data_IF_225652909267
#
_entry.id   IF_225652909267
#
_cell.length_a   1.000
_cell.length_b   1.000
_cell.length_c   1.000
_cell.angle_alpha   90.00
_cell.angle_beta   90.00
_cell.angle_gamma   90.00
#
_symmetry.space_group_name_H-M   'P 1'
#
loop_
_entity.id
_entity.type
_entity.pdbx_description
1 polymer ?
#
# COMPACT_ATOMS: atom_id res chain seq x y z
N UNK A 1 -5.28 -5.54 -32.39
CA UNK A 1 -3.69 -5.91 -31.54
C UNK A 1 -3.18 -5.02 -31.57
N UNK A 2 -2.12 -4.23 -32.86
CA UNK A 2 -1.17 -3.84 -33.19
C UNK A 2 -2.17 -2.42 -33.75
N UNK A 3 -3.40 -2.16 -34.24
CA UNK A 3 -3.76 -1.00 -34.40
C UNK A 3 -4.27 -0.55 -33.18
N UNK A 4 -5.18 -1.41 -32.43
CA UNK A 4 -5.65 -0.23 -31.32
C UNK A 4 -4.54 -0.19 -30.05
N UNK A 5 -3.18 -0.75 -29.95
CA UNK A 5 -2.21 -0.43 -29.41
C UNK A 5 -1.40 1.13 -29.89
N UNK A 6 -1.83 1.09 -31.38
CA UNK A 6 -1.17 2.45 -31.93
C UNK A 6 -1.98 3.41 -31.69
N UNK A 7 -3.33 3.41 -31.80
CA UNK A 7 -3.71 4.39 -31.73
C UNK A 7 -4.34 5.11 -29.90
N UNK A 8 -4.09 4.52 -29.28
CA UNK A 8 -4.01 4.41 -27.91
C UNK A 8 -2.37 5.19 -26.95
N UNK A 9 -1.20 4.82 -27.62
CA UNK A 9 -0.34 5.25 -27.50
C UNK A 9 -0.23 6.90 -27.97
N UNK A 10 -1.06 7.16 -28.71
CA UNK A 10 -1.19 8.57 -29.12
C UNK A 10 -1.96 9.17 -27.72
N UNK A 11 -2.08 8.91 -26.79
CA UNK A 11 -2.93 9.43 -25.18
C UNK A 11 -2.26 9.23 -24.43
N UNK A 12 -0.70 8.65 -24.02
CA UNK A 12 0.17 8.55 -23.54
C UNK A 12 -0.30 7.10 -22.21
N UNK A 13 -1.26 6.21 -23.09
CA UNK A 13 -1.65 4.93 -21.97
C UNK A 13 -0.33 4.33 -22.63
N UNK A 14 0.13 3.52 -21.36
CA UNK A 14 1.04 1.85 -21.96
C UNK A 14 0.14 1.01 -21.44
N UNK A 15 0.14 0.38 -22.73
CA UNK A 15 -0.27 -1.12 -22.94
C UNK A 15 0.44 -2.22 -21.92
N UNK A 16 -0.17 -3.07 -21.47
CA UNK A 16 0.41 -4.09 -20.77
C UNK A 16 -0.77 -5.41 -21.15
N UNK A 17 0.51 -6.42 -21.53
CA UNK A 17 -0.02 -7.83 -22.06
C UNK A 17 0.12 -8.47 -20.47
N UNK A 18 -0.94 -9.37 -20.04
CA UNK A 18 -1.05 -9.82 -18.95
C UNK A 18 -1.94 -10.93 -19.20
N UNK A 19 -1.44 -12.11 -18.65
CA UNK A 19 -1.53 -13.03 -18.28
C UNK A 19 -2.53 -14.17 -16.86
N UNK A 20 -3.82 -14.72 -17.30
CA UNK A 20 -4.45 -14.86 -15.95
C UNK A 20 -4.31 -16.30 -16.11
N UNK A 21 -3.80 -16.85 -15.00
CA UNK A 21 -3.63 -18.38 -14.76
C UNK A 21 -4.47 -18.91 -14.32
N UNK A 22 -5.10 -19.91 -13.88
CA UNK A 22 -5.62 -20.40 -12.77
C UNK A 22 -6.20 -21.61 -12.97
N UNK A 23 -6.44 -22.45 -11.61
CA UNK A 23 -7.50 -23.80 -11.76
C UNK A 23 -8.71 -23.88 -11.75
N UNK A 24 -9.30 -22.15 -11.72
CA UNK A 24 -10.75 -21.69 -11.68
C UNK A 24 -11.22 -21.21 -12.83
N UNK A 25 -12.60 -20.89 -13.34
CA UNK A 25 -12.54 -20.21 -14.03
C UNK A 25 -12.79 -18.53 -13.68
N UNK A 26 -11.44 -17.82 -14.82
CA UNK A 26 -11.17 -16.71 -14.31
C UNK A 26 -11.96 -15.35 -15.00
N UNK A 27 -12.43 -15.29 -15.53
CA UNK A 27 -13.21 -15.06 -16.13
C UNK A 27 -13.25 -13.84 -15.51
N UNK A 28 -14.37 -13.57 -14.92
CA UNK A 28 -14.74 -12.32 -14.08
C UNK A 28 -13.67 -11.93 -13.44
N UNK A 29 -12.67 -12.10 -12.64
CA UNK A 29 -10.97 -12.08 -11.84
C UNK A 29 -10.34 -11.23 -12.89
N UNK A 30 -10.59 -12.20 -14.22
CA UNK A 30 -10.11 -11.21 -15.08
C UNK A 30 -10.22 -10.20 -15.83
N UNK A 31 -11.64 -9.83 -15.89
CA UNK A 31 -12.76 -8.55 -16.12
C UNK A 31 -11.82 -7.45 -14.95
N UNK A 32 -11.81 -7.80 -13.67
CA UNK A 32 -11.34 -6.81 -13.22
C UNK A 32 -10.20 -6.58 -12.49
N UNK A 33 -9.02 -7.29 -12.86
CA UNK A 33 -8.01 -7.25 -13.13
C UNK A 33 -7.53 -5.97 -14.33
N UNK A 34 -8.23 -6.27 -15.34
CA UNK A 34 -8.34 -5.35 -16.42
C UNK A 34 -8.92 -4.10 -15.62
N UNK A 35 -10.17 -3.99 -15.00
CA UNK A 35 -10.24 -2.64 -14.89
C UNK A 35 -9.64 -1.97 -13.71
N UNK A 36 -8.95 -3.10 -12.40
CA UNK A 36 -7.47 -2.59 -11.91
C UNK A 36 -6.66 -1.78 -12.31
N UNK A 37 -5.82 -2.26 -14.04
CA UNK A 37 -4.88 -1.87 -14.53
C UNK A 37 -4.75 -0.61 -14.75
N UNK A 38 -6.21 -0.02 -15.36
CA UNK A 38 -7.00 0.35 -16.03
C UNK A 38 -7.17 2.04 -15.28
N UNK A 39 -7.28 1.49 -13.67
CA UNK A 39 -7.36 2.80 -12.74
C UNK A 39 -6.28 2.95 -12.75
N UNK A 40 -4.80 2.10 -12.76
CA UNK A 40 -3.90 2.49 -12.47
C UNK A 40 -2.98 3.45 -13.95
N UNK A 41 -3.70 3.74 -14.83
CA UNK A 41 -3.77 4.62 -16.10
C UNK A 41 -2.95 3.51 -17.19
N UNK A 42 -2.91 2.27 -16.92
CA UNK A 42 -2.12 1.88 -18.30
C UNK A 42 -3.50 0.58 -19.06
N UNK A 43 -3.34 0.79 -19.78
CA UNK A 43 -4.32 -0.43 -20.99
C UNK A 43 -4.15 -2.06 -20.67
N UNK A 44 -4.88 -2.61 -20.22
CA UNK A 44 -4.58 -4.04 -20.32
C UNK A 44 -5.21 -4.81 -21.38
N UNK A 45 -4.35 -5.75 -22.02
CA UNK A 45 -4.42 -6.97 -22.96
C UNK A 45 -4.67 -8.14 -21.91
N UNK A 46 -5.55 -8.67 -22.18
CA UNK A 46 -5.68 -9.68 -21.44
C UNK A 46 -5.65 -11.23 -22.14
N UNK A 47 -4.89 -12.42 -21.67
CA UNK A 47 -5.14 -13.55 -21.87
C UNK A 47 -5.58 -14.82 -20.72
N UNK A 48 -6.18 -15.28 -20.72
CA UNK A 48 -7.13 -15.95 -19.57
C UNK A 48 -6.54 -17.34 -20.59
N UNK A 49 -6.22 -18.38 -19.39
CA UNK A 49 -5.63 -19.67 -19.50
C UNK A 49 -6.72 -20.37 -19.35
N UNK A 50 -7.49 -21.55 -20.68
CA UNK A 50 -8.39 -22.37 -20.37
C UNK A 50 -8.61 -23.15 -18.57
N UNK A 51 -9.79 -23.51 -18.38
CA UNK A 51 -9.86 -23.82 -16.95
C UNK A 51 -8.85 -25.21 -16.89
N UNK A 52 -8.51 -25.15 -16.12
CA UNK A 52 -7.94 -26.49 -15.43
C UNK A 52 -6.38 -26.67 -15.74
N UNK A 53 -5.69 -25.82 -16.65
CA UNK A 53 -4.66 -25.70 -17.49
C UNK A 53 -3.56 -24.78 -17.20
N UNK A 54 -3.99 -24.37 -16.00
CA UNK A 54 -2.88 -23.17 -15.56
C UNK A 54 -1.40 -23.95 -15.41
N UNK A 55 -1.42 -24.93 -14.68
CA UNK A 55 0.17 -25.56 -14.98
C UNK A 55 0.58 -25.97 -15.69
N UNK A 56 -0.14 -26.43 -17.04
CA UNK A 56 0.89 -26.61 -18.28
C UNK A 56 0.65 -25.42 -18.92
N UNK A 57 -0.11 -24.55 -18.70
CA UNK A 57 0.23 -23.44 -19.67
C UNK A 57 1.42 -22.63 -19.40
N UNK A 58 1.95 -22.79 -18.22
CA UNK A 58 3.13 -21.87 -17.17
C UNK A 58 4.17 -23.07 -17.57
N UNK A 59 4.08 -24.13 -17.53
CA UNK A 59 5.59 -25.51 -17.89
C UNK A 59 5.50 -25.25 -19.17
N UNK A 60 4.71 -25.27 -19.96
CA UNK A 60 4.92 -25.59 -21.86
C UNK A 60 5.37 -24.19 -22.22
N UNK A 61 6.69 -24.01 -23.08
CA UNK A 61 6.99 -23.19 -23.84
C UNK A 61 5.85 -22.87 -25.13
N UNK A 62 5.51 -23.66 -25.52
CA UNK A 62 4.69 -23.57 -26.48
C UNK A 62 3.01 -23.76 -26.44
N UNK A 63 3.22 -23.22 -25.28
CA UNK A 63 1.65 -22.77 -24.62
C UNK A 63 1.02 -21.53 -25.30
N UNK A 64 -0.25 -21.67 -25.37
CA UNK A 64 -0.91 -20.02 -25.78
C UNK A 64 -0.21 -19.09 -24.78
N UNK A 65 0.05 -19.35 -23.64
CA UNK A 65 0.22 -18.21 -22.84
C UNK A 65 1.89 -17.80 -22.85
N UNK A 66 2.60 -18.71 -22.76
CA UNK A 66 4.15 -18.38 -23.61
C UNK A 66 3.96 -17.58 -24.73
N UNK A 67 3.49 -17.79 -25.98
CA UNK A 67 2.95 -16.96 -27.51
C UNK A 67 2.12 -16.06 -27.63
N UNK A 68 2.01 -15.58 -26.19
CA UNK A 68 1.15 -14.29 -26.11
C UNK A 68 1.96 -13.34 -25.10
N UNK A 69 3.45 -14.13 -24.30
CA UNK A 69 4.29 -12.94 -23.98
C UNK A 69 3.73 -12.19 -22.91
N UNK A 70 3.60 -12.88 -22.52
CA UNK A 70 2.82 -11.40 -21.39
C UNK A 70 4.12 -11.15 -20.70
N UNK A 71 3.57 -9.66 -19.88
CA UNK A 71 4.50 -8.90 -19.38
C UNK A 71 4.12 -9.49 -17.91
N UNK A 72 3.03 -9.56 -17.19
CA UNK A 72 2.33 -9.79 -15.99
C UNK A 72 1.94 -10.96 -16.22
N UNK A 73 2.21 -12.21 -15.26
CA UNK A 73 1.26 -13.41 -14.99
C UNK A 73 0.16 -12.89 -13.64
N UNK A 74 -0.58 -13.20 -13.78
CA UNK A 74 -1.32 -13.31 -12.35
C UNK A 74 -1.68 -14.82 -12.39
N UNK A 75 -1.87 -15.08 -11.14
CA UNK A 75 -1.76 -16.95 -10.91
C UNK A 75 -2.72 -16.90 -9.74
N UNK A 76 -3.48 -17.89 -9.52
CA UNK A 76 -4.59 -17.92 -9.05
C UNK A 76 -5.22 -19.42 -8.61
N UNK A 77 -4.09 -19.99 -7.83
CA UNK A 77 -4.22 -21.15 -7.27
C UNK A 77 -5.56 -21.69 -6.49
N UNK A 78 -6.13 -22.69 -6.77
CA UNK A 78 -7.23 -23.53 -5.82
C UNK A 78 -7.07 -24.52 -4.85
N UNK A 79 -7.33 -24.01 -3.57
CA UNK A 79 -6.69 -24.95 -2.47
C UNK A 79 -7.24 -26.59 -2.83
N UNK A 80 -7.93 -26.64 -3.42
CA UNK A 80 -8.81 -28.53 -3.40
C UNK A 80 -7.80 -28.80 -4.38
N UNK A 81 -6.77 -28.01 -5.11
CA UNK A 81 -5.55 -28.71 -5.84
C UNK A 81 -4.60 -28.73 -5.51
N UNK A 82 -4.36 -27.35 -5.21
CA UNK A 82 -2.94 -27.64 -4.05
C UNK A 82 -2.52 -28.40 -3.19
N UNK A 83 -3.67 -28.53 -2.25
CA UNK A 83 -3.88 -29.58 -0.67
C UNK A 83 -4.82 -30.60 -1.42
N UNK A 84 -4.70 -31.50 -1.92
CA UNK A 84 -5.41 -33.04 -2.14
C UNK A 84 -5.40 -33.33 -0.68
N UNK A 85 -6.86 -33.92 -0.50
CA UNK A 85 -7.40 -34.15 0.97
C UNK A 85 -6.20 -35.26 1.25
N UNK A 86 -5.93 -36.29 2.51
CA UNK A 86 -5.42 -36.70 3.21
C UNK A 86 -6.37 -37.77 4.63
N UNK A 87 -5.90 -39.02 4.38
CA UNK A 87 -6.89 -39.54 5.18
C UNK A 87 -6.22 -39.02 6.91
N UNK A 88 -7.29 -39.34 7.92
CA UNK A 88 -7.45 -38.77 9.08
C UNK A 88 -6.17 -39.05 9.59
N UNK A 89 -6.47 -40.44 9.51
CA UNK A 89 -4.64 -41.11 10.02
C UNK A 89 -3.24 -40.60 9.74
N UNK A 90 -3.67 -40.13 8.46
CA UNK A 90 -1.78 -39.60 8.17
C UNK A 90 -1.30 -39.03 8.88
N UNK A 91 0.01 -39.71 8.52
CA UNK A 91 1.40 -38.85 9.60
C UNK A 91 1.21 -38.01 9.19
N UNK A 92 2.51 -37.21 10.45
CA UNK A 92 2.85 -35.45 9.89
C UNK A 92 3.73 -35.84 9.08
N UNK A 93 4.64 -36.78 8.69
CA UNK A 93 5.47 -36.86 7.57
C UNK A 93 5.00 -36.79 6.14
N UNK A 94 3.78 -37.38 6.48
CA UNK A 94 2.95 -37.74 5.22
C UNK A 94 2.19 -36.25 4.44
N UNK A 95 2.10 -35.73 5.76
CA UNK A 95 1.07 -34.16 5.08
C UNK A 95 2.06 -33.52 4.99
N UNK A 96 3.60 -33.48 5.34
CA UNK A 96 5.24 -32.61 4.87
C UNK A 96 5.38 -32.97 3.86
N UNK A 97 5.40 -34.35 3.30
CA UNK A 97 5.86 -34.80 1.93
C UNK A 97 4.78 -34.22 1.11
N UNK A 98 3.54 -34.59 1.17
CA UNK A 98 2.53 -33.58 -0.03
C UNK A 98 2.65 -31.93 -0.25
N UNK A 99 2.74 -31.18 1.20
CA UNK A 99 2.89 -29.86 1.23
C UNK A 99 3.82 -29.90 0.59
N UNK A 100 5.67 -29.94 0.66
CA UNK A 100 6.96 -30.00 -0.60
C UNK A 100 6.39 -30.41 -1.89
N UNK A 101 5.84 -31.31 -2.26
CA UNK A 101 5.74 -31.22 -3.14
C UNK A 101 4.87 -30.41 -4.37
N UNK A 102 3.78 -30.13 -3.65
CA UNK A 102 3.15 -28.74 -4.20
C UNK A 102 4.11 -27.70 -4.13
N UNK A 103 4.92 -27.02 -3.14
CA UNK A 103 5.67 -26.24 -3.10
C UNK A 103 6.76 -25.74 -4.22
N UNK A 104 7.44 -27.32 -4.37
CA UNK A 104 8.35 -27.86 -5.46
C UNK A 104 7.26 -27.24 -6.78
N UNK A 105 6.54 -27.78 -6.91
CA UNK A 105 5.30 -27.67 -8.71
C UNK A 105 5.42 -26.19 -8.41
N UNK A 106 4.95 -25.57 -7.55
CA UNK A 106 4.75 -23.86 -7.75
C UNK A 106 6.22 -23.08 -7.97
N UNK A 107 6.47 -23.43 -7.35
CA UNK A 107 7.91 -23.33 -7.56
C UNK A 107 8.65 -23.12 -8.85
N UNK A 108 8.26 -24.73 -9.32
CA UNK A 108 8.72 -24.64 -10.96
C UNK A 108 8.07 -23.82 -12.06
N UNK A 109 6.63 -23.47 -11.43
CA UNK A 109 5.77 -22.45 -12.18
C UNK A 109 6.58 -21.07 -12.52
N UNK A 110 6.71 -20.89 -11.40
CA UNK A 110 7.35 -19.72 -11.30
C UNK A 110 8.87 -19.63 -11.99
N UNK A 111 9.83 -20.33 -11.51
CA UNK A 111 11.34 -20.64 -12.29
C UNK A 111 10.77 -20.48 -13.94
N UNK A 112 9.65 -21.20 -14.12
CA UNK A 112 9.14 -20.95 -15.83
C UNK A 112 9.31 -19.47 -16.11
N UNK A 113 8.01 -18.94 -15.84
CA UNK A 113 7.40 -17.62 -15.78
C UNK A 113 8.80 -16.79 -15.49
N UNK A 114 9.79 -16.95 -15.23
CA UNK A 114 10.89 -16.14 -14.49
C UNK A 114 11.79 -15.93 -15.69
N UNK A 115 12.04 -17.48 -16.54
CA UNK A 115 12.59 -17.63 -17.72
C UNK A 115 12.12 -16.96 -18.97
N UNK A 116 10.83 -16.77 -18.74
CA UNK A 116 10.48 -16.40 -19.61
C UNK A 116 10.05 -14.48 -19.52
N UNK A 117 10.85 -14.28 -18.72
CA UNK A 117 10.64 -12.70 -18.28
C UNK A 117 9.51 -11.89 -17.70
N UNK A 118 8.55 -12.45 -17.25
CA UNK A 118 7.53 -12.23 -16.51
C UNK A 118 7.65 -11.84 -15.46
N UNK A 119 6.45 -10.81 -14.95
CA UNK A 119 6.88 -10.20 -13.57
C UNK A 119 5.67 -11.76 -13.07
N UNK A 120 5.29 -12.15 -12.02
CA UNK A 120 4.89 -12.88 -10.92
C UNK A 120 4.15 -12.54 -10.08
N UNK A 121 2.41 -12.20 -10.41
CA UNK A 121 1.37 -11.52 -9.07
C UNK A 121 1.10 -12.68 -8.39
N UNK A 122 0.65 -13.25 -7.86
CA UNK A 122 -0.05 -14.48 -7.06
C UNK A 122 -1.18 -14.57 -6.04
N UNK A 123 -2.01 -15.04 -5.95
CA UNK A 123 -3.37 -15.26 -4.62
C UNK A 123 -2.78 -15.92 -4.03
N UNK A 124 -2.91 -15.83 -2.92
CA UNK A 124 -2.46 -17.00 -1.70
C UNK A 124 -4.26 -17.80 -1.55
N UNK A 125 -3.63 -18.99 -1.09
CA UNK A 125 -4.70 -19.75 -0.96
C UNK A 125 -5.83 -19.23 -0.02
N UNK A 126 -6.84 -19.50 -0.38
CA UNK A 126 -8.31 -19.06 0.93
C UNK A 126 -8.31 -20.63 1.61
N UNK A 127 -8.38 -20.85 2.78
CA UNK A 127 -9.01 -22.18 3.60
C UNK A 127 -9.91 -22.08 3.25
N UNK A 128 -10.70 -23.57 3.72
CA UNK A 128 -12.33 -24.23 3.49
C UNK A 128 -13.18 -23.49 4.74
N UNK A 129 -14.21 -23.13 4.57
CA UNK A 129 -14.85 -22.44 5.24
C UNK A 129 -15.34 -24.00 6.17
N UNK A 130 -15.19 -25.21 5.86
CA UNK A 130 -15.99 -26.29 6.92
C UNK A 130 -14.72 -27.03 6.99
N UNK A 131 -15.17 -26.92 8.91
CA UNK A 131 -14.07 -27.56 10.00
C UNK A 131 -15.07 -28.71 10.13
N UNK A 132 -14.23 -30.16 10.10
CA UNK A 132 -14.58 -31.26 10.62
C UNK A 132 -15.05 -31.25 12.31
N UNK A 133 -14.00 -31.35 12.88
CA UNK A 133 -14.09 -31.50 14.46
C UNK A 133 -13.30 -30.20 15.15
N UNK A 134 -13.99 -28.55 15.03
CA UNK A 134 -13.38 -27.64 15.79
C UNK A 134 -11.51 -28.13 16.05
N UNK A 135 -11.34 -27.50 16.71
CA UNK A 135 -10.42 -27.74 17.84
C UNK A 135 -9.29 -28.87 17.10
N UNK A 136 -9.98 -30.24 17.05
CA UNK A 136 -8.99 -31.08 16.70
C UNK A 136 -8.42 -30.86 14.83
N UNK A 137 -9.27 -30.24 14.08
CA UNK A 137 -8.84 -29.81 13.06
C UNK A 137 -7.27 -29.22 13.22
N UNK A 138 -7.28 -28.01 14.04
CA UNK A 138 -6.20 -27.37 13.99
C UNK A 138 -4.67 -28.04 14.84
N UNK A 139 -5.17 -29.33 15.47
CA UNK A 139 -3.86 -30.10 15.70
C UNK A 139 -3.85 -31.79 14.60
N UNK A 140 -4.54 -31.87 14.35
CA UNK A 140 -4.26 -32.60 13.14
C UNK A 140 -3.68 -32.38 12.29
N UNK A 141 -2.85 -33.16 11.42
CA UNK A 141 -1.78 -32.86 10.50
C UNK A 141 -2.16 -33.20 9.10
N UNK A 142 -3.40 -33.67 9.13
CA UNK A 142 -4.51 -34.01 7.57
C UNK A 142 -5.04 -33.03 7.75
N UNK A 143 -5.46 -32.27 8.57
CA UNK A 143 -6.52 -30.91 7.95
C UNK A 143 -6.31 -30.05 6.92
N UNK A 144 -7.16 -30.01 6.12
CA UNK A 144 -6.36 -29.39 4.75
C UNK A 144 -6.76 -27.58 5.41
N UNK A 145 -7.59 -27.12 6.10
CA UNK A 145 -7.39 -25.51 6.31
C UNK A 145 -6.07 -25.94 7.18
N UNK A 146 -5.11 -26.36 8.17
CA UNK A 146 -3.61 -26.30 8.28
C UNK A 146 -3.33 -26.55 7.20
N UNK A 147 -3.35 -27.56 6.76
CA UNK A 147 -2.23 -27.22 5.32
C UNK A 147 -2.24 -26.27 4.48
N UNK A 148 -3.49 -25.78 4.44
CA UNK A 148 -3.31 -24.63 3.21
C UNK A 148 -2.89 -23.45 4.01
N UNK A 149 -3.00 -22.92 5.13
CA UNK A 149 -1.95 -22.29 5.84
C UNK A 149 -0.61 -22.17 6.12
N UNK A 150 -0.48 -23.60 6.38
CA UNK A 150 1.25 -24.32 6.10
C UNK A 150 1.72 -23.88 5.00
N UNK A 151 0.86 -24.17 4.08
CA UNK A 151 1.41 -23.54 2.13
C UNK A 151 1.36 -22.45 2.01
N UNK A 152 0.26 -21.60 2.81
CA UNK A 152 0.36 -20.23 2.22
C UNK A 152 1.90 -19.02 3.00
N UNK A 153 2.54 -20.26 4.34
CA UNK A 153 3.32 -19.57 4.83
C UNK A 153 4.60 -20.16 3.87
N UNK A 154 4.76 -21.47 3.54
CA UNK A 154 5.93 -21.64 2.81
C UNK A 154 6.27 -21.28 1.20
N UNK A 155 4.94 -20.64 1.07
CA UNK A 155 5.07 -19.99 -0.19
C UNK A 155 5.14 -18.79 -0.29
N UNK A 156 5.14 -17.51 0.64
CA UNK A 156 5.41 -16.36 0.53
C UNK A 156 6.65 -16.12 1.46
N UNK A 157 7.36 -17.29 1.77
CA UNK A 157 8.79 -17.89 2.25
C UNK A 157 9.59 -18.33 1.13
N UNK A 158 9.34 -18.89 0.43
CA UNK A 158 9.98 -19.09 -0.80
C UNK A 158 9.90 -18.10 -2.32
N UNK A 159 9.05 -17.54 -1.94
CA UNK A 159 8.30 -16.24 -2.86
C UNK A 159 8.80 -14.93 -3.03
N UNK A 160 9.72 -14.57 -1.53
CA UNK A 160 10.41 -13.58 -1.97
C UNK A 160 11.39 -13.05 -2.75
N UNK A 161 11.11 -11.70 -2.81
CA UNK A 161 11.39 -11.51 -4.00
C UNK A 161 11.69 -11.70 -5.23
N UNK A 162 10.73 -12.47 -5.29
CA UNK A 162 10.16 -13.15 -6.90
C UNK A 162 8.47 -13.08 -7.38
N UNK A 163 7.92 -13.38 -6.44
CA UNK A 163 6.42 -13.29 -6.62
C UNK A 163 6.06 -11.86 -5.71
N UNK A 164 4.60 -10.66 -6.27
CA UNK A 164 4.00 -10.41 -5.52
C UNK A 164 2.35 -10.66 -5.30
N UNK A 165 2.91 -10.59 -3.93
CA UNK A 165 1.16 -11.07 -3.40
C UNK A 165 -0.25 -10.71 -3.38
N UNK A 166 -1.06 -11.22 -3.31
CA UNK A 166 -2.65 -10.83 -2.91
C UNK A 166 -2.94 -11.60 -2.20
N UNK A 167 -3.07 -10.87 -1.07
CA UNK A 167 -3.74 -11.87 0.67
C UNK A 167 -5.33 -11.83 0.66
N UNK A 168 -5.43 -12.72 -0.58
CA UNK A 168 -6.49 -13.01 -0.85
C UNK A 168 -7.53 -14.11 0.34
N UNK A 169 -6.10 -14.53 1.54
CA UNK A 169 -7.07 -15.07 2.42
C UNK A 169 -7.30 -13.89 3.46
N UNK A 170 -6.52 -13.16 3.74
CA UNK A 170 -7.23 -12.01 4.42
C UNK A 170 -8.47 -11.24 3.81
N UNK A 171 -8.49 -10.52 2.54
CA UNK A 171 -9.12 -10.12 2.01
C UNK A 171 -10.51 -11.14 2.32
N UNK A 172 -10.32 -12.37 2.25
CA UNK A 172 -11.73 -13.51 2.36
C UNK A 172 -12.36 -13.45 4.09
N UNK A 173 -11.27 -13.05 4.55
CA UNK A 173 -11.41 -12.65 6.24
C UNK A 173 -11.97 -11.57 6.63
N UNK A 174 -11.99 -10.39 5.80
CA UNK A 174 -12.57 -9.15 6.21
C UNK A 174 -13.81 -9.15 5.61
N UNK A 175 -14.24 -9.92 4.31
CA UNK A 175 -15.35 -9.85 3.98
C UNK A 175 -16.69 -11.01 4.56
N UNK A 176 -15.81 -11.79 5.47
CA UNK A 176 -16.13 -12.87 5.47
C UNK A 176 -16.09 -14.32 5.11
N UNK A 177 -15.59 -15.47 5.53
CA UNK A 177 -15.25 -16.63 5.23
C UNK A 177 -15.94 -17.11 4.11
N UNK A 178 -17.34 -17.57 4.75
CA UNK A 178 -18.27 -18.07 4.51
C UNK A 178 -19.32 -17.20 3.27
N UNK A 179 -19.10 -16.34 3.37
CA UNK A 179 -19.88 -15.32 2.35
C UNK A 179 -18.83 -15.54 1.21
N UNK A 180 -17.03 -15.26 1.05
CA UNK A 180 -16.25 -15.54 -0.18
C UNK A 180 -16.69 -16.87 -0.79
N UNK A 181 -16.55 -17.88 0.08
CA UNK A 181 -16.53 -19.29 -0.51
C UNK A 181 -17.99 -19.70 -1.51
N UNK A 182 -18.60 -18.67 -0.84
CA UNK A 182 -19.89 -19.10 -1.69
C UNK A 182 -20.35 -20.17 -2.42
N UNK A 183 -20.60 -21.57 -1.90
CA UNK A 183 -20.65 -22.85 -2.39
C UNK A 183 -21.00 -22.86 -4.10
N UNK A 184 -22.35 -22.13 -3.85
CA UNK A 184 -23.09 -22.37 -5.26
C UNK A 184 -22.56 -21.57 -6.53
N UNK A 185 -21.35 -20.76 -6.53
CA UNK A 185 -20.97 -20.23 -7.37
C UNK A 185 -19.97 -21.27 -7.84
N UNK A 186 -19.15 -22.05 -7.09
CA UNK A 186 -17.81 -22.98 -7.16
C UNK A 186 -18.87 -24.21 -8.01
N UNK A 187 -20.15 -24.53 -7.17
CA UNK A 187 -20.43 -25.92 -8.23
C UNK A 187 -20.99 -25.36 -9.32
N UNK A 188 -21.77 -24.55 -9.33
CA UNK A 188 -22.47 -23.85 -10.70
C UNK A 188 -21.53 -23.83 -11.77
N UNK A 189 -20.45 -23.20 -11.68
CA UNK A 189 -19.08 -22.56 -12.54
C UNK A 189 -17.90 -22.45 -12.35
N UNK A 190 -17.37 -23.04 -10.72
CA UNK A 190 -16.19 -23.21 -10.35
C UNK A 190 -15.12 -21.79 -10.29
N UNK A 191 -16.38 -20.96 -9.56
CA UNK A 191 -15.56 -19.72 -9.42
C UNK A 191 -14.94 -19.65 -7.97
N UNK A 192 -14.08 -18.58 -8.20
CA UNK A 192 -13.29 -18.59 -6.88
C UNK A 192 -13.72 -18.16 -5.82
N UNK A 193 -14.56 -17.48 -6.00
CA UNK A 193 -15.33 -16.94 -4.82
C UNK A 193 -16.43 -15.75 -5.69
N UNK A 194 -17.51 -15.45 -4.98
CA UNK A 194 -18.96 -14.80 -4.90
C UNK A 194 -18.22 -13.46 -5.51
N UNK A 195 -18.83 -13.41 -6.97
CA UNK A 195 -18.69 -11.98 -7.68
C UNK A 195 -19.36 -10.44 -6.88
N UNK A 196 -19.78 -10.73 -6.31
CA UNK A 196 -20.31 -9.57 -5.43
C UNK A 196 -19.05 -8.79 -4.87
N UNK A 197 -17.73 -9.62 -4.50
CA UNK A 197 -16.58 -9.25 -3.84
C UNK A 197 -15.76 -8.90 -5.05
N UNK A 198 -16.12 -8.58 -6.15
CA UNK A 198 -15.31 -8.07 -7.48
C UNK A 198 -14.51 -6.50 -6.60
N UNK A 199 -15.25 -5.51 -6.10
CA UNK A 199 -15.23 -4.15 -5.63
C UNK A 199 -14.44 -4.53 -4.35
N UNK A 200 -14.81 -5.49 -3.35
CA UNK A 200 -13.07 -5.48 -2.81
C UNK A 200 -12.04 -6.08 -2.82
N UNK A 201 -11.83 -6.69 -4.21
CA UNK A 201 -10.91 -7.53 -4.55
C UNK A 201 -9.86 -6.17 -4.94
N UNK A 202 -10.71 -5.25 -5.80
CA UNK A 202 -9.87 -3.97 -6.91
C UNK A 202 -9.02 -3.25 -6.15
N UNK A 203 -8.76 -3.20 -4.59
CA UNK A 203 -8.31 -2.70 -4.14
C UNK A 203 -6.24 -3.22 -3.92
N UNK A 204 -6.58 -4.93 -3.26
CA UNK A 204 -5.52 -5.64 -3.08
C UNK A 204 -5.07 -5.70 -4.40
N UNK A 205 -5.74 -6.07 -5.64
CA UNK A 205 -5.10 -6.20 -6.61
C UNK A 205 -4.37 -5.09 -7.06
N UNK A 206 -5.05 -3.86 -6.85
CA UNK A 206 -4.12 -2.55 -7.14
C UNK A 206 -2.83 -1.97 -6.29
N UNK A 207 -2.74 -2.72 -5.24
CA UNK A 207 -1.32 -2.50 -4.17
C UNK A 207 -0.79 -3.28 -4.60
N UNK A 208 -0.61 -5.04 -4.97
CA UNK A 208 -0.01 -5.70 -6.04
C UNK A 208 0.59 -4.74 -6.66
N UNK A 209 -0.34 -4.49 -7.86
CA UNK A 209 0.39 -4.54 -8.96
C UNK A 209 0.81 -3.17 -8.94
N UNK A 210 1.22 -1.93 -8.24
CA UNK A 210 1.82 -1.08 -7.96
C UNK A 210 2.89 -1.38 -7.68
N UNK A 211 3.05 -2.84 -6.57
CA UNK A 211 4.46 -2.98 -6.02
C UNK A 211 5.36 -3.49 -7.40
N UNK A 212 4.26 -4.83 -7.89
CA UNK A 212 4.85 -5.19 -9.39
C UNK A 212 5.83 -4.45 -10.37
N UNK A 213 5.08 -3.29 -10.86
CA UNK A 213 5.13 -2.09 -11.57
C UNK A 213 6.35 -1.34 -11.12
N UNK A 214 6.54 -0.94 -9.42
CA UNK A 214 7.50 -0.15 -9.07
C UNK A 214 6.85 1.48 -8.92
N UNK A 215 5.51 1.56 -8.47
CA UNK A 215 4.49 2.24 -8.66
C UNK A 215 3.68 2.73 -7.04
N UNK A 216 4.41 1.66 -6.33
CA UNK A 216 3.75 2.12 -4.78
C UNK A 216 3.85 3.58 -4.58
N UNK A 217 3.53 4.22 -3.41
CA UNK A 217 3.37 5.75 -3.09
C UNK A 217 3.98 5.60 -1.88
N UNK A 218 4.70 6.80 -1.43
CA UNK A 218 5.70 6.93 -0.58
C UNK A 218 5.68 7.82 0.14
N UNK A 219 4.72 9.03 0.05
CA UNK A 219 4.95 9.57 0.92
C UNK A 219 3.48 9.99 1.49
N UNK A 220 3.17 9.79 2.49
CA UNK A 220 1.33 10.64 3.26
C UNK A 220 1.89 12.23 3.24
N UNK A 221 0.50 12.64 3.36
CA UNK A 221 0.61 14.58 3.18
C UNK A 221 -0.48 14.54 4.08
N UNK A 222 -0.07 15.10 5.18
CA UNK A 222 -1.49 15.38 6.05
C UNK A 222 -1.63 16.26 6.28
N UNK A 223 -2.80 16.91 6.38
CA UNK A 223 -3.51 18.39 7.21
C UNK A 223 -3.65 18.08 8.76
N UNK A 224 -3.30 19.08 9.42
CA UNK A 224 -3.00 18.98 10.70
C UNK A 224 -4.86 19.05 11.50
N UNK A 225 -5.14 20.16 11.52
CA UNK A 225 -6.71 20.13 12.08
C UNK A 225 -7.53 19.63 11.56
N UNK A 226 -8.66 18.63 12.67
CA UNK A 226 -9.56 18.08 11.95
C UNK A 226 -8.57 16.78 11.31
N UNK A 227 -7.49 16.26 11.41
CA UNK A 227 -6.96 15.70 10.54
C UNK A 227 -6.25 14.37 11.95
N UNK A 228 -4.81 15.19 12.45
CA UNK A 228 -4.26 14.56 13.55
C UNK A 228 -4.60 15.05 14.54
N UNK A 229 -5.88 15.83 14.86
CA UNK A 229 -6.29 15.86 15.86
C UNK A 229 -7.58 16.57 15.86
N UNK A 230 -8.62 16.47 16.88
CA UNK A 230 -9.95 17.13 16.85
C UNK A 230 -10.00 18.88 17.38
N UNK A 231 -10.31 19.69 16.19
CA UNK A 231 -10.20 21.31 16.67
C UNK A 231 -9.45 21.92 15.59
N UNK A 232 -8.97 23.20 16.70
CA UNK A 232 -8.21 24.02 15.19
C UNK A 232 -7.28 24.60 16.76
N UNK A 233 -5.81 24.43 15.87
CA UNK A 233 -4.73 24.40 17.21
C UNK A 233 -4.80 25.93 17.52
N UNK A 234 -5.17 26.96 16.12
CA UNK A 234 -4.99 28.02 16.53
C UNK A 234 -5.77 28.91 17.38
N UNK A 235 -7.13 27.98 17.17
CA UNK A 235 -8.12 29.05 18.06
C UNK A 235 -8.34 28.20 19.47
N UNK A 236 -8.19 27.17 19.10
CA UNK A 236 -8.75 26.12 20.80
C UNK A 236 -7.28 26.12 21.68
N UNK A 237 -6.39 26.07 20.98
CA UNK A 237 -4.87 26.25 21.71
C UNK A 237 -4.47 24.84 22.20
N UNK A 238 -3.08 24.41 22.76
CA UNK A 238 -2.91 23.03 22.89
C UNK A 238 -3.86 22.66 23.97
N UNK A 239 -4.39 22.80 25.09
CA UNK A 239 -4.92 22.21 25.93
C UNK A 239 -6.59 21.59 25.72
N UNK A 240 -6.81 22.82 24.06
CA UNK A 240 -8.09 22.75 23.56
C UNK A 240 -8.91 21.50 22.52
N UNK A 241 -7.44 21.05 21.69
CA UNK A 241 -7.47 20.49 20.79
C UNK A 241 -7.70 18.84 21.53
N UNK A 242 -8.58 18.11 20.45
CA UNK A 242 -8.71 16.88 21.39
C UNK A 242 -8.19 15.52 20.45
N UNK A 243 -7.25 15.28 21.72
CA UNK A 243 -6.41 14.39 21.79
C UNK A 243 -6.13 13.81 23.08
N UNK A 244 -5.85 12.34 22.84
CA UNK A 244 -5.69 11.81 24.04
C UNK A 244 -6.98 11.23 24.74
N UNK A 245 -6.55 10.05 25.98
CA UNK A 245 -7.63 9.89 26.82
C UNK A 245 -8.46 11.09 27.80
N UNK A 246 -7.91 11.94 27.80
CA UNK A 246 -8.67 12.85 28.55
C UNK A 246 -9.98 13.51 27.35
N UNK A 247 -9.69 13.31 26.04
CA UNK A 247 -10.69 14.14 25.30
C UNK A 247 -11.77 12.93 24.91
N UNK A 248 -11.85 11.45 25.87
CA UNK A 248 -12.85 10.66 25.29
C UNK A 248 -12.04 9.74 24.43
N UNK A 249 -13.55 8.94 24.15
CA UNK A 249 -13.37 7.90 22.39
C UNK A 249 -12.95 9.09 21.37
N UNK A 250 -13.53 10.11 21.02
CA UNK A 250 -12.41 10.98 20.00
C UNK A 250 -11.10 10.87 20.30
N UNK A 251 -10.99 11.54 21.15
CA UNK A 251 -8.90 11.49 21.59
C UNK A 251 -8.36 10.53 21.45
N UNK A 252 -8.90 9.50 21.63
CA UNK A 252 -8.46 7.98 21.95
C UNK A 252 -8.13 7.71 20.62
N UNK A 253 -9.29 8.08 19.73
CA UNK A 253 -9.18 7.20 18.25
C UNK A 253 -8.26 8.32 17.46
N UNK A 254 -8.00 9.60 17.71
CA UNK A 254 -7.18 10.73 17.02
C UNK A 254 -5.84 10.10 17.98
N UNK A 255 -5.58 9.79 18.60
CA UNK A 255 -4.24 8.93 19.30
C UNK A 255 -3.62 7.66 18.93
N UNK A 256 -4.65 6.86 18.37
CA UNK A 256 -4.16 5.60 17.75
C UNK A 256 -4.19 6.00 16.59
N UNK A 257 -4.42 6.82 15.71
CA UNK A 257 -4.07 7.71 14.17
C UNK A 257 -3.23 8.09 14.48
N UNK A 258 -2.70 8.71 15.15
CA UNK A 258 -0.95 9.11 15.11
C UNK A 258 -0.23 8.19 15.61
N UNK A 259 -0.37 6.99 16.28
CA UNK A 259 0.91 5.85 16.59
C UNK A 259 0.23 5.13 15.92
N UNK A 260 -0.39 4.67 14.39
CA UNK A 260 -0.69 4.31 13.29
C UNK A 260 0.13 5.02 12.33
N UNK A 261 0.20 6.04 11.88
CA UNK A 261 0.96 7.15 11.37
C UNK A 261 2.52 6.76 11.71
N UNK A 262 2.95 7.31 13.01
CA UNK A 262 4.17 7.13 13.39
C UNK A 262 4.47 5.22 12.97
N UNK A 263 3.95 4.26 13.43
CA UNK A 263 4.69 2.94 12.79
C UNK A 263 4.77 3.01 11.40
N UNK A 264 3.77 3.53 10.76
CA UNK A 264 3.94 3.54 9.18
C UNK A 264 5.27 4.61 8.98
N UNK A 265 6.06 5.76 9.62
CA UNK A 265 6.72 6.51 9.14
C UNK A 265 8.08 5.36 9.46
N UNK A 266 8.23 4.57 10.75
CA UNK A 266 9.34 3.75 11.29
C UNK A 266 9.53 2.43 9.82
N UNK A 267 8.75 2.65 9.31
CA UNK A 267 8.65 1.47 8.09
C UNK A 267 8.65 2.03 6.94
N UNK A 268 9.50 3.08 6.81
CA UNK A 268 9.95 4.09 5.58
C UNK A 268 8.59 4.56 4.68
N UNK A 269 7.82 5.27 4.89
CA UNK A 269 6.75 6.16 4.78
C UNK A 269 6.96 7.31 4.92
N UNK A 270 7.20 7.97 3.75
CA UNK A 270 7.67 9.56 4.11
C UNK A 270 6.49 10.50 4.73
N UNK A 271 6.38 10.77 6.17
CA UNK A 271 5.45 11.54 6.83
C UNK A 271 5.91 13.30 6.24
N UNK A 272 4.67 13.78 5.73
CA UNK A 272 4.93 15.21 5.44
C UNK A 272 3.32 16.08 5.81
N UNK A 273 3.52 17.70 6.38
CA UNK A 273 2.42 18.45 6.88
C UNK A 273 2.00 19.20 5.68
N UNK A 274 1.14 19.28 4.78
CA UNK A 274 0.21 20.41 4.28
C UNK A 274 -1.12 20.91 5.00
N UNK A 275 -0.74 21.81 5.92
CA UNK A 275 -1.85 22.54 6.48
C UNK A 275 -1.83 24.39 6.56
N UNK A 276 -3.04 24.82 6.57
CA UNK A 276 -3.56 26.26 6.32
C UNK A 276 -3.53 26.63 7.91
N UNK A 277 -1.79 26.96 8.48
CA UNK A 277 -1.80 27.43 9.82
C UNK A 277 -0.43 28.40 9.50
N UNK A 278 0.15 28.74 11.10
CA UNK A 278 0.88 29.97 11.18
C UNK A 278 2.05 28.55 11.57
N UNK A 279 3.27 28.56 10.96
CA UNK A 279 4.15 27.39 11.23
C UNK A 279 4.15 27.20 12.77
N UNK A 280 4.57 27.95 13.62
CA UNK A 280 5.31 28.45 14.69
C UNK A 280 3.87 27.34 15.86
N UNK A 281 2.61 27.97 15.46
CA UNK A 281 1.33 27.82 16.16
C UNK A 281 1.13 26.10 15.75
N UNK A 282 1.35 25.76 14.53
CA UNK A 282 0.90 24.35 14.12
C UNK A 282 1.89 23.47 14.76
N UNK A 283 3.02 23.78 15.15
CA UNK A 283 4.44 22.72 15.66
C UNK A 283 3.75 22.72 17.23
N UNK A 284 3.41 23.58 17.80
CA UNK A 284 2.99 23.82 19.21
C UNK A 284 2.11 22.28 19.38
N UNK A 285 1.25 21.91 18.55
CA UNK A 285 0.01 21.39 18.56
C UNK A 285 0.69 19.62 18.92
N UNK A 286 2.43 19.59 18.64
CA UNK A 286 2.89 18.18 18.70
C UNK A 286 3.61 18.50 20.18
N UNK A 287 3.42 19.40 20.94
CA UNK A 287 3.69 19.22 21.91
C UNK A 287 3.00 18.70 23.19
N UNK A 288 1.68 18.00 22.35
CA UNK A 288 0.67 17.61 23.19
C UNK A 288 1.00 16.40 24.13
N UNK A 289 0.77 16.04 25.27
CA UNK A 289 1.60 15.41 25.95
C UNK A 289 0.50 13.78 25.78
N UNK A 290 -0.22 13.61 24.90
CA UNK A 290 -0.30 12.63 24.21
C UNK A 290 -0.15 12.78 22.62
N UNK A 291 0.55 13.07 22.16
CA UNK A 291 0.97 13.19 20.90
C UNK A 291 1.72 12.17 20.52
N UNK A 292 1.51 11.18 19.90
CA UNK A 292 2.69 10.31 19.08
C UNK A 292 3.54 10.79 18.60
N UNK A 293 3.40 11.50 17.73
CA UNK A 293 4.44 12.41 16.26
C UNK A 293 5.00 13.55 17.15
N UNK A 294 6.12 13.41 16.51
CA UNK A 294 6.79 14.93 16.83
C UNK A 294 7.15 15.64 15.58
N UNK A 295 7.71 17.22 15.66
CA UNK A 295 7.92 17.78 14.44
C UNK A 295 8.93 17.24 13.53
N UNK A 296 10.12 16.75 14.26
CA UNK A 296 10.72 15.83 13.86
C UNK A 296 10.50 14.58 13.09
N UNK A 297 9.27 13.50 12.67
CA UNK A 297 8.78 12.44 12.12
C UNK A 297 8.31 12.98 10.62
N UNK A 298 8.42 14.48 10.69
CA UNK A 298 7.84 14.64 9.08
C UNK A 298 8.81 14.77 8.43
N UNK A 299 8.98 14.63 7.34
CA UNK A 299 10.00 15.17 6.36
C UNK A 299 10.03 16.41 5.56
N UNK A 300 8.86 16.75 5.40
CA UNK A 300 8.68 18.17 5.12
C UNK A 300 7.44 18.59 5.84
N UNK A 301 7.11 20.10 6.09
CA UNK A 301 6.39 20.49 7.13
C UNK A 301 5.63 22.07 6.45
N UNK A 302 4.80 21.80 5.30
CA UNK A 302 4.46 23.29 4.80
C UNK A 302 3.00 23.69 5.44
N UNK A 303 3.10 24.68 6.47
CA UNK A 303 2.17 26.00 6.78
C UNK A 303 2.43 27.04 6.53
N UNK A 304 1.37 27.28 5.92
CA UNK A 304 0.89 28.59 5.31
C UNK A 304 -0.55 28.59 4.70
N UNK A 305 -0.60 30.01 4.34
CA UNK A 305 -2.03 30.46 4.19
C UNK A 305 -2.13 30.29 2.50
N UNK A 306 -0.83 29.72 1.82
CA UNK A 306 -1.16 29.53 0.67
C UNK A 306 -1.70 28.50 0.25
N UNK A 307 -2.59 28.22 -0.99
CA UNK A 307 -3.37 27.10 -1.30
C UNK A 307 -2.18 25.40 -1.34
N UNK A 308 -3.29 24.32 -1.00
CA UNK A 308 -2.84 23.23 -0.94
C UNK A 308 -1.46 22.46 -2.10
N UNK A 309 -2.34 22.60 -3.25
CA UNK A 309 -2.18 22.76 -4.32
C UNK A 309 -0.14 22.85 -4.49
N UNK A 310 -0.50 24.19 -4.69
CA UNK A 310 1.26 24.99 -4.64
C UNK A 310 2.03 24.50 -3.51
N UNK A 311 1.63 23.79 -2.27
CA UNK A 311 2.03 23.55 -1.09
C UNK A 311 2.71 22.23 -1.69
N UNK A 312 1.66 21.15 -2.25
CA UNK A 312 2.17 19.91 -2.23
C UNK A 312 3.29 19.58 -3.51
N UNK A 313 3.13 20.66 -4.72
CA UNK A 313 4.34 20.42 -5.57
C UNK A 313 5.51 20.87 -5.27
N UNK A 314 5.63 21.85 -3.42
CA UNK A 314 6.42 22.62 -2.88
C UNK A 314 7.08 21.07 -2.27
N UNK A 315 6.34 20.48 -1.28
CA UNK A 315 6.80 19.11 -1.02
C UNK A 315 7.21 18.45 -1.55
N UNK A 316 6.78 17.75 -3.20
CA UNK A 316 7.23 16.96 -3.95
C UNK A 316 9.05 17.63 -3.88
N UNK A 317 8.93 18.37 -3.95
CA UNK A 317 10.26 18.86 -4.88
C UNK A 317 11.45 19.01 -3.88
N UNK A 318 11.00 19.36 -2.42
CA UNK A 318 11.47 19.38 -1.27
C UNK A 318 12.08 17.84 -1.05
N UNK A 319 11.18 16.61 -0.93
CA UNK A 319 11.63 15.70 -1.31
C UNK A 319 11.88 14.89 -2.24
N UNK A 320 12.02 15.54 -3.20
CA UNK A 320 12.66 14.87 -4.33
C UNK A 320 11.79 13.50 -4.95
N UNK A 321 10.58 13.81 -4.85
CA UNK A 321 9.67 12.38 -5.00
C UNK A 321 8.51 13.21 -6.47
N UNK A 322 7.77 12.23 -7.02
CA UNK A 322 6.81 12.65 -8.32
C UNK A 322 5.61 12.84 -7.11
N UNK A 323 4.56 13.84 -7.78
CA UNK A 323 3.24 14.09 -7.30
C UNK A 323 2.56 12.41 -7.31
N UNK A 324 2.96 11.83 -8.74
CA UNK A 324 2.72 10.45 -8.21
C UNK A 324 2.32 9.64 -6.82
N UNK A 325 3.88 9.57 -6.09
CA UNK A 325 4.26 9.33 -5.25
C UNK A 325 3.55 9.69 -4.20
N UNK A 326 2.75 10.61 -4.06
CA UNK A 326 2.24 11.31 -2.53
C UNK A 326 0.35 10.55 -2.62
N UNK A 327 0.12 10.71 -0.96
CA UNK A 327 -0.98 10.41 -0.86
C UNK A 327 -0.99 11.74 -0.22
N UNK A 328 -2.38 12.74 -0.59
CA UNK A 328 -2.66 13.53 0.56
C UNK A 328 -4.22 13.34 1.09
N UNK A 329 -4.05 13.55 2.64
CA UNK A 329 -4.91 13.31 3.88
C UNK A 329 -5.60 15.05 3.98
N UNK A 330 -6.98 14.86 3.98
CA UNK A 330 -7.60 16.32 5.01
C UNK A 330 -8.88 15.96 4.89
N UNK A 331 -9.75 16.05 6.05
CA UNK A 331 -10.81 15.85 6.29
C UNK A 331 -12.18 17.07 5.62
N UNK A 332 -11.18 18.32 5.14
CA UNK A 332 -11.74 19.28 3.82
C UNK A 332 -12.37 19.01 2.84
N UNK A 333 -13.64 18.83 2.50
CA UNK A 333 -13.50 18.22 1.02
C UNK A 333 -13.68 19.45 -0.10
N UNK A 334 -13.51 20.76 0.53
CA UNK A 334 -13.29 21.44 -0.72
C UNK A 334 -12.34 21.63 -1.09
N UNK A 335 -11.22 21.60 -0.05
CA UNK A 335 -9.54 21.66 0.03
C UNK A 335 -9.33 20.12 -1.32
N UNK A 336 -9.62 18.75 -0.50
CA UNK A 336 -9.74 18.09 -1.62
C UNK A 336 -9.88 17.94 -2.92
N UNK A 337 -11.40 18.83 -3.18
CA UNK A 337 -12.02 18.66 -4.43
C UNK A 337 -10.64 19.95 -5.37
N UNK A 338 -10.59 20.58 -4.62
CA UNK A 338 -9.20 21.35 -5.36
C UNK A 338 -8.25 21.42 -5.57
N UNK A 339 -7.19 19.93 -4.67
CA UNK A 339 -6.28 19.06 -4.80
C UNK A 339 -6.79 17.97 -6.10
N UNK A 340 -7.49 17.77 -6.30
CA UNK A 340 -7.85 16.61 -7.08
C UNK A 340 -8.04 17.14 -8.57
N UNK A 341 -8.32 18.59 -8.51
CA UNK A 341 -9.01 19.14 -10.07
C UNK A 341 -7.26 19.63 -10.54
N UNK A 342 -6.50 20.22 -9.69
CA UNK A 342 -5.38 20.70 -9.58
C UNK A 342 -3.66 19.56 -9.96
N UNK A 343 -4.03 18.93 -9.47
CA UNK A 343 -2.56 17.93 -9.04
C UNK A 343 -3.61 16.48 -9.31
N UNK A 344 -4.07 15.53 -10.31
CA UNK A 344 -4.73 14.53 -10.68
C UNK A 344 -3.80 13.26 -10.43
N UNK A 345 -2.35 13.53 -10.75
CA UNK A 345 -1.29 12.68 -9.92
C UNK A 345 -1.30 12.21 -8.56
N UNK A 346 -1.77 13.43 -7.75
CA UNK A 346 -1.86 12.74 -6.08
C UNK A 346 -3.11 12.06 -5.72
N UNK A 347 -2.73 10.83 -4.85
CA UNK A 347 -3.50 10.35 -4.94
C UNK A 347 -4.42 10.82 -3.87
N UNK A 348 -5.55 11.34 -3.50
CA UNK A 348 -6.20 12.37 -2.30
C UNK A 348 -7.10 11.40 -2.17
N UNK A 349 -7.54 11.07 0.07
CA UNK A 349 -8.54 10.20 0.55
C UNK A 349 -9.20 11.21 0.97
N UNK A 350 -10.25 10.38 0.80
CA UNK A 350 -11.50 11.02 1.78
C UNK A 350 -11.33 10.08 3.09
N UNK A 351 -10.49 10.98 4.40
CA UNK A 351 -10.51 10.21 5.83
C UNK A 351 -11.63 10.36 6.38
N UNK A 352 -13.12 11.50 6.65
CA UNK A 352 -14.20 11.51 6.66
C UNK A 352 -14.04 12.23 7.91
N UNK A 353 -14.86 12.54 8.97
CA UNK A 353 -15.11 13.25 10.18
C UNK A 353 -14.82 12.25 11.37
N UNK A 354 -14.95 10.98 11.58
CA UNK A 354 -14.70 9.86 12.62
C UNK A 354 -13.01 9.21 12.32
N UNK A 355 -12.61 9.84 13.16
CA UNK A 355 -11.12 9.12 13.03
C UNK A 355 -11.31 7.80 13.92
N UNK A 356 -12.18 7.41 14.25
CA UNK A 356 -12.22 5.91 14.78
C UNK A 356 -12.17 4.77 13.48
N UNK A 357 -12.40 5.33 11.85
CA UNK A 357 -12.47 5.43 10.65
C UNK A 357 -10.96 5.50 9.77
N UNK A 358 -10.36 6.42 10.40
CA UNK A 358 -8.94 6.87 9.82
C UNK A 358 -7.86 5.63 8.79
N UNK A 359 -7.68 4.87 10.19
CA UNK A 359 -7.21 3.93 9.99
C UNK A 359 -7.20 2.65 8.40
N UNK A 360 -8.64 2.34 8.88
CA UNK A 360 -9.47 1.60 7.40
C UNK A 360 -9.30 2.48 6.23
N UNK A 361 -9.97 3.67 6.46
CA UNK A 361 -10.25 4.43 4.84
C UNK A 361 -8.83 4.41 4.37
N UNK A 362 -7.45 5.02 4.98
CA UNK A 362 -6.29 4.58 4.39
C UNK A 362 -5.77 3.29 3.64
N UNK A 363 -5.88 2.13 4.90
CA UNK A 363 -5.87 0.85 4.13
C UNK A 363 -6.45 0.32 3.31
N UNK A 364 -8.05 0.77 3.18
CA UNK A 364 -8.71 0.19 2.05
C UNK A 364 -8.07 0.33 0.55
N UNK A 365 -7.07 1.42 0.26
CA UNK A 365 -6.30 1.42 -1.02
C UNK A 365 -4.95 1.22 -1.42
N UNK A 366 -4.35 0.59 -0.30
CA UNK A 366 -3.81 -0.34 -0.34
C UNK A 366 -2.16 0.15 -0.51
N UNK A 367 -2.39 2.18 -0.74
CA UNK A 367 -1.45 2.98 -1.18
C UNK A 367 0.04 2.62 -1.35
N UNK A 368 0.53 1.49 0.22
CA UNK A 368 1.61 1.80 0.41
C UNK A 368 2.39 0.33 1.15
N UNK A 369 1.72 -0.49 0.20
CA UNK A 369 1.62 -1.72 0.10
C UNK A 369 3.36 -2.46 -0.55
N UNK A 370 4.00 -2.79 0.36
CA UNK A 370 5.27 -3.70 -0.14
C UNK A 370 5.43 -4.84 0.30
N UNK A 371 6.39 -5.39 -0.60
CA UNK A 371 6.19 -7.21 -0.57
C UNK A 371 7.41 -7.39 0.24
N UNK A 372 8.30 -6.69 0.34
CA UNK A 372 9.36 -6.77 1.48
C UNK A 372 10.12 -5.53 1.93
N UNK A 373 9.89 -5.40 3.27
CA UNK A 373 10.82 -4.89 4.03
C UNK A 373 12.30 -4.59 3.63
N UNK A 374 13.42 -3.63 2.86
CA UNK A 374 14.70 -3.50 2.71
C UNK A 374 15.17 -2.47 4.08
N UNK A 375 16.31 -3.15 4.30
CA UNK A 375 16.82 -2.17 5.33
C UNK A 375 17.30 -0.33 5.04
N UNK A 376 16.93 -0.17 3.61
CA UNK A 376 17.02 0.88 3.59
C UNK A 376 15.52 1.59 3.32
N UNK A 377 14.56 1.26 3.99
CA UNK A 377 13.34 1.52 4.13
C UNK A 377 12.82 1.94 5.27
N UNK A 378 13.71 0.73 6.01
CA UNK A 378 13.84 1.29 7.59
C UNK A 378 14.31 2.63 8.18
N UNK A 379 15.25 2.63 7.43
CA UNK A 379 16.50 4.08 7.77
C UNK A 379 15.81 5.22 7.18
N UNK A 380 14.76 5.26 6.08
CA UNK A 380 14.53 5.83 5.17
C UNK A 380 14.15 7.46 6.10
N UNK A 381 13.18 7.44 6.86
CA UNK A 381 12.25 8.40 8.33
C UNK A 381 13.83 9.23 8.29
N UNK A 382 14.31 8.61 8.85
CA UNK A 382 16.08 8.89 10.00
C UNK A 382 16.18 10.29 8.81
N UNK A 383 16.92 9.19 7.83
CA UNK A 383 17.54 9.86 6.67
C UNK A 383 16.76 10.98 5.60
N UNK A 384 15.68 11.46 6.10
CA UNK A 384 15.16 12.37 5.60
C UNK A 384 14.68 13.94 6.80
N UNK A 385 15.05 13.33 8.07
CA UNK A 385 15.45 14.22 9.09
C UNK A 385 16.43 14.22 9.04
N UNK A 386 17.54 13.96 8.70
CA UNK A 386 19.39 14.37 8.47
C UNK A 386 18.99 15.74 7.10
N UNK A 387 18.63 15.00 6.29
CA UNK A 387 18.51 16.10 4.69
C UNK A 387 17.73 17.00 5.04
N UNK A 388 16.82 17.45 6.02
CA UNK A 388 16.03 18.81 6.49
C UNK A 388 16.80 19.23 7.01
N UNK A 389 17.52 19.05 8.34
CA UNK A 389 18.60 19.61 9.37
C UNK A 389 19.30 20.23 8.36
N UNK A 390 20.43 19.36 7.30
CA UNK A 390 21.16 19.72 6.23
C UNK A 390 21.08 21.08 5.59
N UNK A 391 19.72 21.41 5.20
CA UNK A 391 18.85 21.98 3.89
C UNK A 391 18.20 23.65 4.94
N UNK A 392 18.14 23.03 6.21
CA UNK A 392 17.60 24.45 7.02
C UNK A 392 19.18 24.99 7.45
N UNK A 393 20.16 24.47 7.25
CA UNK A 393 21.39 25.19 8.04
C UNK A 393 22.04 25.75 6.68
N UNK A 394 21.63 25.38 5.13
CA UNK A 394 22.25 25.66 4.38
C UNK A 394 21.20 27.10 4.00
N UNK A 395 20.14 26.96 4.42
CA UNK A 395 19.24 28.32 4.50
C UNK A 395 19.38 29.26 5.07
N UNK A 396 19.92 29.00 6.42
CA UNK A 396 20.25 29.97 7.39
C UNK A 396 21.69 30.63 6.64
N UNK A 397 22.72 29.57 6.49
CA UNK A 397 23.53 29.92 5.91
C UNK A 397 23.68 31.32 4.77
N UNK A 398 22.82 30.60 3.41
CA UNK A 398 22.76 31.55 2.56
C UNK A 398 21.88 32.99 2.99
N UNK A 399 21.08 33.00 4.26
CA UNK A 399 20.40 34.02 4.58
C UNK A 399 21.39 35.61 4.60
N UNK A 400 20.69 36.75 4.70
CA UNK A 400 21.70 37.91 4.58
C UNK A 400 21.97 37.68 6.21
N UNK A 401 20.86 37.56 6.58
CA UNK A 401 21.06 37.30 8.78
C UNK A 401 22.79 36.17 8.99
N UNK A 402 22.67 35.11 8.01
CA UNK A 402 23.87 34.20 8.57
C UNK A 402 25.34 34.71 7.88
N UNK A 403 25.15 35.53 6.18
CA UNK A 403 26.19 36.77 5.99
C UNK A 403 26.50 37.57 6.53
N UNK A 404 25.18 38.08 7.52
CA UNK A 404 25.76 39.42 8.56
C UNK A 404 26.95 39.05 9.59
N UNK A 405 26.67 37.53 10.32
CA UNK A 405 26.54 36.85 11.70
C UNK A 405 28.21 36.14 11.25
N UNK A 406 28.34 35.70 9.52
CA UNK A 406 29.92 35.52 9.40
C UNK A 406 31.08 36.20 9.22
N UNK A 407 30.24 37.88 9.26
CA UNK A 407 31.36 38.94 8.90
C UNK A 407 31.88 39.53 10.41
N UNK A 408 31.69 38.26 11.21
CA UNK A 408 32.11 39.12 12.81
C UNK A 408 32.62 40.46 13.18
N UNK A 409 31.72 41.05 12.98
CA UNK A 409 32.00 42.74 12.48
C UNK A 409 31.76 43.26 13.81
N UNK A 410 33.08 43.88 14.26
CA UNK A 410 32.92 44.85 15.72
C UNK A 410 33.17 46.12 15.84
N UNK A 411 32.16 46.57 16.19
CA UNK A 411 31.61 47.98 16.31
C UNK A 411 32.69 48.59 17.52
N UNK A 412 33.10 50.11 17.46
CA UNK A 412 34.05 50.64 18.74
C UNK A 412 33.20 51.82 18.83
N UNK A 413 32.57 52.05 20.34
CA UNK A 413 31.93 53.67 20.47
C UNK A 413 32.71 54.02 20.87
N UNK A 414 33.20 55.65 20.97
CA UNK A 414 33.89 56.53 21.90
C UNK A 414 33.25 57.97 21.32
N UNK A 415 32.98 58.26 22.97
CA UNK A 415 32.66 59.84 23.05
C UNK A 415 33.18 60.22 22.17
N UNK A 416 32.25 61.28 21.83
CA UNK A 416 32.74 62.12 20.69
C UNK A 416 33.48 63.70 21.51
N UNK A 417 34.67 63.86 21.40
CA UNK A 417 35.38 65.21 21.79
C UNK A 417 34.55 66.60 21.50
N UNK A 418 34.24 67.23 22.70
CA UNK A 418 33.93 68.47 22.18
C UNK A 418 35.22 69.14 22.18
N UNK A 419 35.17 69.97 21.14
CA UNK A 419 36.22 70.98 20.33
C UNK A 419 36.57 72.25 21.10
#
# INVERSE_FOLDING_TARGET
LDRLARTTAAQGDRVRRIAVAGDLTADFVAQAIACGVALEGDLPLLHVTPFGTARQACLDPVSSLHSFRPEVVVLLPDWRQAVPPLPAGAKAADAIAAQQEQLDLIVALWSSLEVAGCTIIQHLLVPPVRQLRGMAERVCAASTARRVQALNEALVEKGSGRVTWIETDCLAAQVGLAAWSAPRFYHAGKLPFDPRFLPDYLPWFRGAWRAATGRARKALVLDLDGTLWGGTIGDDGLDGIVLGSGHGARGEAFTAWQEYLSQLGQRGVVLAVCSKNVPEIAAEGFEHAASALQRDDFAAFACSWQDKASALRSIAAELNLGLDALVFVDDNPAERMLVQQQLPEVTVIDIGTDPARFIERLEDGHWFDLQAYTPADLQRGAAYAALRHANEERGQAASLAGYLASLEMTGRLARAQAA
#
